data_IF_942312192166
#
_entry.id   IF_942312192166
#
_cell.length_a   1.000
_cell.length_b   1.000
_cell.length_c   1.000
_cell.angle_alpha   90.00
_cell.angle_beta   90.00
_cell.angle_gamma   90.00
#
_symmetry.space_group_name_H-M   'P 1'
#
loop_
_entity.id
_entity.type
_entity.pdbx_description
1 polymer ?
#
# COMPACT_ATOMS: atom_id res chain seq x y z
N UNK A 1 1.77 0.94 19.02
CA UNK A 1 0.84 -0.08 18.21
C UNK A 1 1.81 -1.20 17.23
N UNK A 2 1.99 -2.37 17.34
CA UNK A 2 1.81 -3.18 16.55
C UNK A 2 1.11 -3.76 15.75
N UNK A 3 0.99 -4.05 14.24
CA UNK A 3 0.48 -4.39 12.96
C UNK A 3 0.87 -5.65 12.55
N UNK A 4 0.09 -6.67 11.93
CA UNK A 4 0.38 -7.95 11.45
C UNK A 4 0.23 -7.60 10.02
N UNK A 5 1.09 -7.87 9.28
CA UNK A 5 0.45 -7.64 7.68
C UNK A 5 1.11 -8.87 7.08
N UNK A 6 0.26 -8.78 5.82
CA UNK A 6 0.72 -10.08 4.92
C UNK A 6 0.35 -10.05 3.84
N UNK A 7 1.04 -11.02 2.94
CA UNK A 7 0.60 -10.78 1.48
C UNK A 7 -0.11 -11.75 1.45
N UNK A 8 -1.46 -11.81 0.40
CA UNK A 8 -2.47 -12.76 0.14
C UNK A 8 -1.90 -13.42 -1.22
N UNK A 9 -2.54 -14.42 -1.93
CA UNK A 9 -2.17 -14.93 -3.21
C UNK A 9 -2.62 -13.98 -4.31
N UNK A 10 -1.70 -14.00 -5.03
CA UNK A 10 -1.58 -13.02 -5.89
C UNK A 10 -1.87 -13.34 -7.35
N UNK A 11 -2.57 -12.11 -8.05
CA UNK A 11 -2.82 -12.47 -9.87
C UNK A 11 -1.04 -12.64 -10.07
N UNK A 12 -1.44 -12.83 -11.47
CA UNK A 12 0.22 -13.40 -12.14
C UNK A 12 0.69 -11.64 -12.49
N UNK A 13 0.91 -11.02 -11.83
CA UNK A 13 1.53 -9.48 -12.07
C UNK A 13 2.51 -9.93 -12.80
N UNK A 14 2.63 -8.02 -13.81
CA UNK A 14 4.05 -8.25 -14.64
C UNK A 14 5.60 -7.97 -14.05
N UNK A 15 5.02 -7.48 -12.61
CA UNK A 15 6.42 -7.33 -11.81
C UNK A 15 6.72 -8.71 -10.77
N UNK A 16 7.88 -9.40 -10.83
CA UNK A 16 8.41 -10.30 -9.94
C UNK A 16 7.37 -10.20 -8.55
N UNK A 17 6.95 -11.05 -8.04
CA UNK A 17 6.05 -11.03 -6.38
C UNK A 17 6.57 -10.73 -5.28
N UNK A 18 8.39 -10.93 -5.57
CA UNK A 18 9.23 -10.70 -4.48
C UNK A 18 10.13 -9.34 -4.78
N UNK A 19 9.83 -8.30 -5.74
CA UNK A 19 9.44 -7.26 -5.99
C UNK A 19 8.80 -6.14 -5.63
N UNK A 20 7.50 -6.61 -5.63
CA UNK A 20 6.63 -6.21 -5.13
C UNK A 20 6.54 -6.23 -3.67
N UNK A 21 6.62 -7.24 -2.97
CA UNK A 21 6.79 -7.73 -1.30
C UNK A 21 7.66 -6.03 -1.20
N UNK A 22 9.16 -6.91 -1.40
CA UNK A 22 10.36 -5.70 -0.80
C UNK A 22 9.77 -4.03 -1.07
N UNK A 23 8.68 -3.97 -1.93
CA UNK A 23 8.49 -2.52 -2.21
C UNK A 23 7.49 -1.96 -1.11
N UNK A 24 6.59 -3.16 -0.86
CA UNK A 24 5.54 -2.83 0.31
C UNK A 24 6.31 -2.79 1.61
N UNK A 25 7.06 -3.80 1.73
CA UNK A 25 7.76 -3.67 3.34
C UNK A 25 8.45 -2.11 3.67
N UNK A 26 9.36 -1.75 1.94
CA UNK A 26 10.21 -0.57 2.41
C UNK A 26 9.06 0.86 2.46
N UNK A 27 7.65 0.78 2.37
CA UNK A 27 6.49 1.58 2.76
C UNK A 27 6.22 1.66 3.55
N UNK A 28 5.64 0.14 4.64
CA UNK A 28 5.61 0.02 5.82
C UNK A 28 6.88 0.35 6.62
N UNK A 29 7.99 0.32 5.80
CA UNK A 29 9.06 0.89 7.08
C UNK A 29 9.53 2.28 7.03
N UNK A 30 8.66 2.84 5.91
CA UNK A 30 9.28 4.36 6.33
C UNK A 30 7.77 4.88 6.95
N UNK A 31 6.60 4.12 7.04
CA UNK A 31 5.64 4.77 8.03
C UNK A 31 5.74 4.64 9.46
N UNK A 32 6.76 3.40 9.39
CA UNK A 32 7.05 3.03 11.06
C UNK A 32 8.21 3.87 11.41
N UNK A 33 9.04 4.50 10.40
CA UNK A 33 10.00 5.22 10.98
C UNK A 33 9.38 6.77 11.46
N UNK A 34 8.60 6.64 11.12
CA UNK A 34 7.52 8.58 11.34
C UNK A 34 7.18 8.59 12.55
N UNK A 35 6.04 6.98 12.80
CA UNK A 35 5.25 7.13 13.99
C UNK A 35 5.46 6.21 14.93
N UNK A 36 4.33 6.19 16.05
CA UNK A 36 4.51 4.98 16.69
C UNK A 36 3.83 3.79 16.12
N UNK A 37 3.57 3.21 14.98
CA UNK A 37 3.93 2.06 14.55
C UNK A 37 4.84 1.00 14.17
N UNK A 38 4.65 -0.16 14.33
CA UNK A 38 5.51 -1.39 14.22
C UNK A 38 4.46 -2.20 13.52
N UNK A 39 5.30 -2.66 12.33
CA UNK A 39 4.74 -3.60 11.27
C UNK A 39 5.89 -5.25 11.82
N UNK A 40 4.93 -6.09 11.65
CA UNK A 40 5.70 -7.59 11.24
C UNK A 40 4.54 -8.24 10.82
N UNK A 41 4.91 -9.71 9.87
CA UNK A 41 4.70 -10.88 9.60
C UNK A 41 4.05 -11.66 10.39
N UNK A 42 3.27 -12.29 10.16
CA UNK A 42 2.46 -13.57 11.71
C UNK A 42 3.45 -14.48 12.00
N UNK A 43 3.24 -14.29 12.85
CA UNK A 43 4.39 -15.89 13.34
C UNK A 43 3.49 -17.25 12.80
N UNK A 44 2.16 -17.12 12.49
CA UNK A 44 1.53 -18.04 12.10
C UNK A 44 0.31 -18.02 11.10
N UNK A 45 0.33 -19.12 10.04
CA UNK A 45 -0.82 -18.81 9.72
C UNK A 45 -2.12 -18.48 9.77
N UNK A 46 -2.66 -18.62 11.04
CA UNK A 46 -4.04 -18.58 11.93
C UNK A 46 -3.88 -17.40 12.57
N UNK A 47 -2.90 -16.52 12.91
CA UNK A 47 -2.61 -15.35 13.42
C UNK A 47 -3.57 -14.24 12.84
N UNK A 48 -4.30 -13.28 13.21
CA UNK A 48 -5.22 -12.30 12.76
C UNK A 48 -3.89 -11.37 11.99
N UNK A 49 -4.61 -10.71 11.09
CA UNK A 49 -3.87 -9.50 10.17
C UNK A 49 -4.60 -8.20 10.05
N UNK A 50 -3.88 -7.48 10.51
CA UNK A 50 -4.35 -6.22 10.48
C UNK A 50 -4.55 -5.30 8.94
N UNK A 51 -3.38 -5.75 8.17
CA UNK A 51 -3.30 -5.40 6.97
C UNK A 51 -2.88 -6.62 5.52
N UNK A 52 -4.05 -6.68 5.09
CA UNK A 52 -3.83 -7.67 3.78
C UNK A 52 -3.29 -7.18 2.35
N UNK A 53 -2.63 -7.48 2.21
CA UNK A 53 -1.92 -6.73 0.76
C UNK A 53 -1.93 -8.33 -0.27
N UNK A 54 -2.53 -7.49 -1.37
CA UNK A 54 -3.12 -8.33 -2.77
C UNK A 54 -2.53 -7.63 -4.11
N UNK A 55 -2.42 -8.73 -5.18
CA UNK A 55 -1.99 -8.04 -6.22
C UNK A 55 -3.30 -8.38 -7.09
N UNK A 56 -4.42 -7.98 -7.73
CA UNK A 56 -5.42 -8.44 -8.44
C UNK A 56 -5.39 -7.23 -9.88
N UNK A 57 -6.13 -7.48 -10.42
CA UNK A 57 -6.79 -7.31 -11.93
C UNK A 57 -8.29 -6.95 -12.06
N UNK A 58 -8.69 -6.38 -13.08
CA UNK A 58 -9.98 -5.85 -13.52
C UNK A 58 -10.84 -6.10 -11.95
N UNK A 59 -12.05 -7.04 -12.46
CA UNK A 59 -12.97 -6.97 -11.19
C UNK A 59 -12.42 -8.33 -10.44
N UNK A 60 -11.80 -7.79 -9.07
CA UNK A 60 -11.55 -8.77 -8.08
C UNK A 60 -12.75 -8.94 -6.81
N UNK A 61 -13.97 -8.78 -6.82
CA UNK A 61 -14.96 -8.96 -6.16
C UNK A 61 -14.86 -8.18 -4.94
N UNK A 62 -14.46 -6.86 -4.57
CA UNK A 62 -14.79 -5.82 -4.01
C UNK A 62 -15.77 -4.88 -4.58
N UNK A 63 -16.03 -4.83 -5.95
CA UNK A 63 -16.90 -3.96 -6.52
C UNK A 63 -16.02 -2.80 -6.83
N UNK A 64 -14.35 -2.53 -6.86
CA UNK A 64 -13.76 -1.92 -7.14
C UNK A 64 -13.17 -2.18 -8.21
N UNK A 65 -13.49 -2.78 -9.55
CA UNK A 65 -12.59 -3.02 -10.55
C UNK A 65 -11.23 -2.29 -10.64
N UNK A 66 -10.16 -3.15 -11.22
CA UNK A 66 -8.91 -2.25 -12.05
C UNK A 66 -9.41 -2.09 -13.63
N UNK A 67 -8.64 -1.16 -14.29
CA UNK A 67 -8.99 -0.54 -15.56
C UNK A 67 -7.82 -0.25 -16.47
N UNK A 68 -7.25 -1.64 -16.57
CA UNK A 68 -5.89 -1.69 -17.77
C UNK A 68 -5.25 -0.97 -17.69
N UNK A 69 -3.70 -0.99 -17.91
CA UNK A 69 -2.53 0.01 -17.47
C UNK A 69 -2.41 0.97 -17.74
N UNK A 70 -1.65 2.02 -17.13
CA UNK A 70 -2.04 3.58 -16.64
C UNK A 70 -3.24 4.01 -16.23
N UNK A 71 -4.09 2.95 -15.34
CA UNK A 71 -5.79 3.80 -14.59
C UNK A 71 -5.37 3.74 -12.95
N UNK A 72 -5.43 2.90 -12.57
CA UNK A 72 -5.80 2.80 -10.77
C UNK A 72 -4.65 1.83 -10.49
N UNK A 73 -3.78 2.84 -10.07
CA UNK A 73 -2.55 1.85 -9.91
C UNK A 73 -2.29 0.93 -8.26
N UNK A 74 -3.59 1.33 -7.73
CA UNK A 74 -4.45 0.22 -6.68
C UNK A 74 -5.08 1.29 -5.20
N UNK A 75 -5.93 0.73 -4.25
CA UNK A 75 -6.76 0.84 -3.51
C UNK A 75 -6.78 0.21 -2.05
N UNK A 76 -6.93 1.48 -1.18
CA UNK A 76 -6.55 0.97 0.51
C UNK A 76 -7.83 0.84 0.96
N UNK A 77 -8.64 -0.29 1.57
CA UNK A 77 -9.89 -0.03 2.47
C UNK A 77 -9.39 0.34 3.78
N UNK A 78 -10.04 1.06 4.66
CA UNK A 78 -10.17 1.79 6.21
C UNK A 78 -10.20 0.47 7.29
N UNK A 79 -8.84 0.89 8.09
CA UNK A 79 -8.40 0.08 8.95
C UNK A 79 -9.21 -1.23 9.68
N UNK A 80 -10.36 -1.19 9.36
CA UNK A 80 -11.46 -2.22 10.06
C UNK A 80 -11.70 -3.23 9.05
N UNK A 81 -11.37 -3.05 8.38
CA UNK A 81 -11.24 -4.05 6.39
C UNK A 81 -9.94 -4.19 6.53
N UNK A 82 -8.79 -3.48 6.51
CA UNK A 82 -7.30 -3.81 6.76
C UNK A 82 -6.88 -4.18 5.05
N UNK A 83 -7.90 -4.30 4.08
CA UNK A 83 -7.14 -5.08 2.65
C UNK A 83 -6.56 -3.77 1.97
N UNK A 84 -5.83 -4.15 1.70
CA UNK A 84 -5.04 -3.35 0.57
C UNK A 84 -4.52 -3.84 -1.04
N UNK A 85 -5.23 -3.07 -2.15
CA UNK A 85 -5.56 -3.80 -3.66
C UNK A 85 -4.66 -2.97 -4.60
N UNK A 86 -3.36 -3.70 -5.26
CA UNK A 86 -2.64 -3.14 -6.11
C UNK A 86 -3.02 -3.96 -7.25
N UNK A 87 -2.90 -3.01 -8.61
CA UNK A 87 -2.86 -3.59 -9.68
C UNK A 87 -1.56 -4.33 -10.10
N UNK A 88 -2.31 -5.68 -10.40
CA UNK A 88 -0.91 -6.57 -11.45
C UNK A 88 -0.88 -6.08 -12.75
N UNK A 89 -1.60 -5.60 -13.35
CA UNK A 89 -1.07 -5.08 -14.99
C UNK A 89 -0.52 -3.59 -14.72
N UNK A 90 -0.24 -3.03 -13.65
CA UNK A 90 0.50 -1.93 -13.53
C UNK A 90 2.16 -2.35 -13.10
N UNK A 91 2.70 -1.74 -14.28
CA UNK A 91 4.72 -1.86 -14.09
C UNK A 91 4.86 -0.95 -13.02
N UNK A 92 4.51 -1.45 -11.49
CA UNK A 92 4.07 -0.44 -10.60
C UNK A 92 4.77 0.67 -10.24
N UNK A 93 4.57 2.30 -9.97
CA UNK A 93 5.18 3.70 -9.88
C UNK A 93 4.70 4.49 -8.59
N UNK A 94 4.77 4.34 -7.39
CA UNK A 94 3.96 4.14 -6.23
C UNK A 94 3.30 6.11 -6.11
N UNK A 95 1.87 5.97 -5.35
CA UNK A 95 0.93 6.76 -4.97
C UNK A 95 -0.17 6.38 -4.04
N UNK A 96 -1.24 7.15 -3.20
CA UNK A 96 -1.99 8.37 -3.62
C UNK A 96 -2.01 9.43 -2.21
N UNK A 97 -2.62 10.43 -2.48
CA UNK A 97 -3.88 11.61 -1.67
C UNK A 97 -3.36 13.00 -2.30
N UNK A 98 -3.39 13.79 -1.78
CA UNK A 98 -4.04 15.70 -1.98
C UNK A 98 -2.64 16.68 -2.13
N UNK A 99 -1.34 16.60 -1.45
CA UNK A 99 -0.74 17.41 -1.78
C UNK A 99 0.20 16.76 -2.57
N UNK A 100 0.32 18.07 -3.83
CA UNK A 100 1.38 18.19 -4.62
C UNK A 100 2.31 17.42 -4.78
N UNK A 101 2.89 17.34 -3.72
CA UNK A 101 4.80 17.05 -2.93
C UNK A 101 4.86 15.47 -1.90
N UNK A 102 3.38 15.46 -0.85
CA UNK A 102 3.31 14.22 -0.54
C UNK A 102 3.65 12.96 -1.44
N UNK A 103 4.23 11.67 -0.78
CA UNK A 103 4.30 10.49 -1.14
C UNK A 103 3.07 9.93 -1.01
N UNK A 104 1.88 10.21 -0.80
CA UNK A 104 0.69 9.88 -0.92
C UNK A 104 0.11 11.29 -1.97
N UNK A 105 0.87 11.04 -2.95
CA UNK A 105 -0.26 12.45 -4.18
C UNK A 105 -0.64 11.13 -5.31
N UNK A 106 -2.19 11.81 -5.49
CA UNK A 106 -3.09 11.00 -6.78
C UNK A 106 -2.46 10.99 -7.73
N UNK A 107 -2.12 12.32 -8.63
CA UNK A 107 -1.13 12.12 -9.56
C UNK A 107 0.66 11.91 -9.47
N UNK A 108 1.21 11.42 -10.30
CA UNK A 108 2.73 11.26 -10.39
C UNK A 108 2.87 11.83 -11.71
N UNK A 109 3.49 13.37 -11.59
CA UNK A 109 4.20 13.49 -12.92
C UNK A 109 5.17 12.73 -13.65
N UNK A 110 5.42 12.43 -14.83
CA UNK A 110 6.24 11.58 -15.22
C UNK A 110 7.71 12.11 -14.59
N UNK A 111 8.12 10.84 -14.37
CA UNK A 111 9.82 11.14 -13.77
C UNK A 111 10.20 11.37 -12.13
N UNK A 112 8.89 11.97 -11.71
CA UNK A 112 8.56 12.02 -10.33
C UNK A 112 8.78 10.59 -9.24
N UNK A 113 9.69 10.96 -7.82
CA UNK A 113 9.86 9.76 -7.52
C UNK A 113 9.99 10.40 -5.62
N UNK A 114 9.23 9.43 -5.19
CA UNK A 114 8.29 10.59 -3.67
C UNK A 114 8.85 8.78 -2.96
N UNK A 115 9.65 8.69 -1.80
CA UNK A 115 10.07 7.43 -0.87
C UNK A 115 9.58 8.09 0.91
N UNK A 116 9.69 9.04 1.58
CA UNK A 116 10.04 9.11 2.17
C UNK A 116 8.58 10.42 2.41
N UNK A 117 7.94 10.36 3.85
CA UNK A 117 6.75 10.75 4.11
C UNK A 117 6.87 11.94 4.40
N UNK A 118 6.38 13.30 3.98
CA UNK A 118 5.99 14.56 4.31
C UNK A 118 5.44 15.05 5.35
N UNK A 119 6.11 16.06 5.87
CA UNK A 119 5.28 16.61 7.54
C UNK A 119 3.64 17.09 7.43
N UNK A 120 3.11 16.84 6.34
CA UNK A 120 1.56 16.66 6.09
C UNK A 120 1.36 15.33 6.97
N UNK A 121 1.85 14.45 6.03
CA UNK A 121 1.63 12.27 5.98
C UNK A 121 1.86 12.20 7.55
N UNK A 122 2.97 12.95 8.19
CA UNK A 122 2.95 12.76 9.24
C UNK A 122 2.51 13.38 10.83
N UNK A 123 2.11 14.63 10.46
CA UNK A 123 1.12 15.57 11.19
C UNK A 123 -0.43 14.40 10.77
N UNK A 124 -0.91 14.31 9.86
CA UNK A 124 -2.11 13.20 9.83
C UNK A 124 -2.01 12.27 10.26
N UNK A 125 -0.99 10.98 9.99
CA UNK A 125 -1.32 9.96 10.88
C UNK A 125 -1.04 10.10 12.55
N UNK A 126 -0.34 11.08 12.93
CA UNK A 126 -0.12 11.42 14.26
C UNK A 126 -1.25 11.58 15.14
N UNK A 127 -1.86 12.82 14.01
CA UNK A 127 -3.64 13.39 14.95
C UNK A 127 -4.60 12.06 14.88
N UNK A 128 -4.57 10.90 14.50
CA UNK A 128 -5.35 9.89 14.31
C UNK A 128 -4.89 8.66 15.39
N UNK A 129 -3.54 8.31 15.81
CA UNK A 129 -2.72 7.82 16.35
C UNK A 129 -1.84 7.79 17.57
N UNK A 130 -1.93 9.38 17.95
CA UNK A 130 -1.27 9.54 19.35
C UNK A 130 -1.91 9.04 20.36
#
# INVERSE_FOLDING_TARGET
>A
MELVYRFRDSAAANVKPATLQSACVRALSSWAAVSNFRFRAPANSREINNIIIGFHRLSHRDFHPFDDPLGILGHGFAPQDGQAHLDADENCRLGHSSDTNAVMFSGIGGGQRKWTPTADDINGIRALYS
#
